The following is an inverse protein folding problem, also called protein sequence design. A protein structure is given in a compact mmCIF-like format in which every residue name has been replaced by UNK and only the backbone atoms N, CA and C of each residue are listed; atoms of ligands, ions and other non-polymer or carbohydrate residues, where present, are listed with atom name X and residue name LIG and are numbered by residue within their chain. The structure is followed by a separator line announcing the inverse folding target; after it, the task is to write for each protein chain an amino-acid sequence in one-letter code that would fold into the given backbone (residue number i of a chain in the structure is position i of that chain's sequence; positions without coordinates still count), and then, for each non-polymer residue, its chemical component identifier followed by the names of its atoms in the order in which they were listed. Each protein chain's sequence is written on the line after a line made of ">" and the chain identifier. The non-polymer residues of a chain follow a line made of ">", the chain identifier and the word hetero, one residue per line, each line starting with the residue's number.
data_IF_917733918271
#
_entry.id   IF_917733918271
#
_cell.length_a   1.000
_cell.length_b   1.000
_cell.length_c   1.000
_cell.angle_alpha   90.00
_cell.angle_beta   90.00
_cell.angle_gamma   90.00
#
_symmetry.space_group_name_H-M   'P 1'
#
loop_
_entity.id
_entity.type
_entity.pdbx_description
1 polymer ?
#
# COMPACT_ATOMS: atom_id res chain seq x y z
N UNK A 1 -22.83 8.68 -0.35
CA UNK A 1 -22.74 7.80 0.31
C UNK A 1 -22.35 6.53 0.23
N UNK A 2 -22.88 5.82 -0.49
CA UNK A 2 -22.70 4.13 -0.88
C UNK A 2 -20.69 4.27 -1.57
N UNK A 3 -20.67 4.57 -2.49
CA UNK A 3 -19.38 4.85 -3.13
C UNK A 3 -18.19 4.57 -1.87
N UNK A 4 -17.98 5.40 -0.94
CA UNK A 4 -16.78 5.31 0.05
C UNK A 4 -16.82 3.88 1.11
N UNK A 5 -18.62 3.34 0.86
CA UNK A 5 -18.54 2.09 1.65
C UNK A 5 -17.84 1.46 0.85
N UNK A 6 -17.92 1.26 -0.18
CA UNK A 6 -17.27 0.61 -1.30
C UNK A 6 -15.56 0.20 -1.45
N UNK A 7 -15.08 1.36 -1.35
CA UNK A 7 -13.99 1.80 -1.21
C UNK A 7 -13.09 1.66 0.18
N UNK A 8 -13.83 1.81 1.29
CA UNK A 8 -13.34 1.52 2.73
C UNK A 8 -13.61 0.20 2.63
N UNK A 9 -14.31 -0.99 2.23
CA UNK A 9 -14.58 -2.66 2.02
C UNK A 9 -13.33 -3.05 1.20
N UNK A 10 -12.96 -2.83 0.07
CA UNK A 10 -11.79 -2.72 -0.55
C UNK A 10 -10.39 -2.62 -0.13
N UNK A 11 -10.07 -1.97 0.54
CA UNK A 11 -9.20 -1.04 1.69
C UNK A 11 -9.13 -2.52 2.56
N UNK A 12 -10.28 -2.35 3.14
CA UNK A 12 -9.85 -3.60 4.26
C UNK A 12 -9.61 -5.14 3.77
N UNK A 13 -10.17 -5.01 2.71
CA UNK A 13 -9.73 -6.65 2.00
C UNK A 13 -8.56 -6.59 1.82
N UNK A 14 -7.73 -5.66 0.99
CA UNK A 14 -6.37 -5.54 0.55
C UNK A 14 -5.40 -5.63 2.33
N UNK A 15 -5.93 -5.19 3.24
CA UNK A 15 -5.00 -4.83 4.19
C UNK A 15 -5.21 -6.83 5.09
N UNK A 16 -6.49 -7.35 4.90
CA UNK A 16 -6.60 -8.62 5.28
C UNK A 16 -5.87 -9.41 4.39
N UNK A 17 -5.87 -9.14 3.43
CA UNK A 17 -4.95 -10.11 2.07
C UNK A 17 -3.73 -10.50 2.32
N UNK A 18 -2.92 -8.93 2.60
CA UNK A 18 -1.52 -8.54 2.92
C UNK A 18 -0.81 -9.36 4.37
N UNK A 19 -2.35 -9.15 5.37
CA UNK A 19 -1.89 -10.00 6.84
C UNK A 19 -2.00 -11.62 6.48
N UNK A 20 -2.59 -11.83 5.62
CA UNK A 20 -2.63 -13.75 5.42
C UNK A 20 -1.73 -13.97 4.41
N UNK A 21 -1.14 -13.11 3.83
CA UNK A 21 0.02 -13.47 3.36
C UNK A 21 1.68 -13.56 4.13
N UNK A 22 1.31 -12.47 5.24
CA UNK A 22 2.55 -12.04 6.01
C UNK A 22 2.11 -13.55 6.79
N UNK A 23 1.56 -14.12 7.25
CA UNK A 23 1.40 -15.51 8.05
C UNK A 23 1.61 -16.45 7.08
N UNK A 24 1.42 -16.73 6.10
CA UNK A 24 1.97 -17.70 5.11
C UNK A 24 3.60 -17.43 4.66
N UNK A 25 4.33 -18.40 5.10
CA UNK A 25 5.34 -18.70 4.79
C UNK A 25 6.80 -17.64 4.95
N UNK A 26 6.41 -17.11 6.35
CA UNK A 26 6.85 -16.23 7.10
C UNK A 26 7.48 -14.81 6.09
N UNK A 27 6.53 -14.36 5.25
CA UNK A 27 7.00 -13.47 4.41
C UNK A 27 6.58 -11.97 5.09
N UNK A 28 7.70 -10.96 4.78
CA UNK A 28 7.52 -9.59 5.20
C UNK A 28 6.74 -8.99 4.37
N UNK A 29 5.58 -8.55 4.47
CA UNK A 29 5.15 -7.56 3.81
C UNK A 29 4.33 -6.49 4.53
N UNK A 30 5.08 -5.45 3.32
CA UNK A 30 4.34 -3.42 4.12
C UNK A 30 3.46 -3.30 2.37
N UNK A 31 2.47 -2.81 3.04
CA UNK A 31 1.59 -2.51 2.00
C UNK A 31 1.18 -0.76 2.05
N UNK A 32 1.71 0.18 1.44
CA UNK A 32 1.24 1.50 1.36
C UNK A 32 0.12 2.25 0.44
N UNK A 33 -0.57 2.78 0.91
CA UNK A 33 -2.20 3.26 0.60
C UNK A 33 -2.13 4.51 0.15
N UNK A 34 -1.97 5.38 -0.83
CA UNK A 34 -1.96 6.90 -0.48
C UNK A 34 -3.26 6.90 -1.54
N UNK A 35 -4.43 8.00 -0.95
CA UNK A 35 -5.44 8.55 -0.94
C UNK A 35 -5.78 10.00 -0.86
N UNK A 36 -6.09 10.84 -1.42
CA UNK A 36 -5.62 12.18 -1.32
C UNK A 36 -4.69 12.66 -0.68
N UNK A 37 -3.17 12.29 -1.03
CA UNK A 37 -1.97 12.84 -0.32
C UNK A 37 -1.65 12.12 0.96
N UNK A 38 -2.54 11.50 1.24
CA UNK A 38 -2.58 10.64 3.04
C UNK A 38 -2.14 9.48 2.36
N UNK A 39 -0.96 9.36 3.33
CA UNK A 39 -0.36 7.90 3.54
C UNK A 39 -0.49 7.00 4.65
N UNK A 40 -1.36 5.76 4.10
CA UNK A 40 -1.42 4.85 5.38
C UNK A 40 -0.98 3.22 5.04
N UNK A 41 0.08 2.91 5.89
CA UNK A 41 1.12 1.80 5.75
C UNK A 41 0.73 1.11 6.81
N UNK A 42 0.41 -0.42 6.58
CA UNK A 42 0.54 -1.69 7.23
C UNK A 42 1.50 -2.43 7.05
N UNK A 43 1.86 -3.05 8.15
CA UNK A 43 2.77 -4.17 8.14
C UNK A 43 2.87 -5.29 8.72
N UNK A 44 2.76 -6.46 8.29
CA UNK A 44 2.57 -7.88 8.72
C UNK A 44 2.82 -7.91 10.20
N UNK A 45 4.36 -7.62 10.46
CA UNK A 45 5.13 -8.57 11.55
C UNK A 45 5.73 -7.97 12.80
N UNK A 46 4.82 -6.56 12.55
CA UNK A 46 5.18 -4.90 13.70
C UNK A 46 6.59 -4.50 13.73
N UNK A 47 7.40 -5.27 12.68
CA UNK A 47 8.54 -4.51 12.38
C UNK A 47 8.63 -3.34 12.14
N UNK A 48 8.36 -2.30 13.15
CA UNK A 48 8.20 -0.75 13.29
C UNK A 48 9.48 -0.04 12.27
N UNK A 49 10.38 -0.98 12.58
CA UNK A 49 11.71 -0.85 11.53
C UNK A 49 12.29 -0.74 10.19
N UNK A 50 11.70 -1.78 9.53
CA UNK A 50 11.59 -2.64 8.43
C UNK A 50 10.76 -2.15 7.65
N UNK A 51 10.48 -0.90 7.26
CA UNK A 51 9.54 0.11 6.33
C UNK A 51 10.65 0.32 5.13
N UNK A 52 10.35 -0.61 3.88
CA UNK A 52 11.36 -0.54 2.71
C UNK A 52 11.03 1.19 1.99
N UNK A 53 12.63 1.52 2.17
CA UNK A 53 12.91 3.19 1.36
C UNK A 53 11.93 3.21 0.26
N UNK A 54 11.68 4.36 -0.36
CA UNK A 54 11.38 5.19 -1.68
C UNK A 54 12.26 4.26 -2.57
N UNK A 55 13.20 4.56 -2.46
CA UNK A 55 14.31 3.82 -3.65
C UNK A 55 14.09 2.49 -3.49
N UNK A 56 13.80 1.40 -2.50
CA UNK A 56 13.90 0.13 -2.66
C UNK A 56 13.02 -0.55 -3.13
N UNK A 57 11.54 0.28 -2.94
CA UNK A 57 9.74 0.44 -4.03
C UNK A 57 10.13 0.52 -5.18
N UNK A 58 11.14 1.62 -5.89
CA UNK A 58 11.16 2.40 -7.03
C UNK A 58 11.80 0.87 -7.80
N UNK A 59 12.97 0.94 -7.35
CA UNK A 59 13.79 -0.34 -7.57
C UNK A 59 13.21 -1.79 -8.03
N UNK A 60 12.45 -2.42 -6.57
CA UNK A 60 11.57 -3.27 -7.02
C UNK A 60 10.06 -3.66 -7.67
N UNK A 61 9.46 -2.31 -7.89
CA UNK A 61 8.31 -2.46 -9.12
C UNK A 61 8.85 -1.44 -10.83
N UNK A 62 8.77 -2.48 -11.72
CA UNK A 62 8.49 -1.66 -13.12
C UNK A 62 7.00 -0.98 -12.91
N UNK A 63 6.58 -0.23 -12.41
CA UNK A 63 5.27 0.77 -11.98
C UNK A 63 5.10 0.62 -13.58
N UNK A 64 3.39 -0.39 -13.73
CA UNK A 64 2.80 0.02 -15.15
C UNK A 64 2.76 1.64 -15.81
N UNK A 65 3.92 1.00 -16.96
CA UNK A 65 3.83 2.54 -17.71
C UNK A 65 2.63 3.46 -18.34
N UNK A 66 1.51 2.84 -17.25
CA UNK A 66 0.38 3.59 -17.57
C UNK A 66 -1.07 4.16 -16.52
N UNK A 67 0.17 4.21 -15.08
CA UNK A 67 -0.21 4.82 -14.24
C UNK A 67 0.74 6.14 -14.00
N UNK A 68 -0.13 7.24 -15.24
CA UNK A 68 0.56 8.38 -14.71
C UNK A 68 -0.16 9.05 -13.35
N UNK A 69 0.78 9.16 -12.26
CA UNK A 69 0.86 10.11 -11.65
C UNK A 69 0.94 11.56 -12.20
N UNK A 70 -0.46 12.14 -12.54
CA UNK A 70 -0.58 13.77 -12.92
C UNK A 70 0.06 14.37 -12.15
N UNK A 71 0.79 15.53 -12.34
CA UNK A 71 1.56 16.23 -11.20
C UNK A 71 0.29 17.61 -11.08
N UNK A 72 -0.70 16.97 -11.13
CA UNK A 72 -2.06 18.63 -10.57
C UNK A 72 -2.13 18.95 -9.36
N UNK A 73 -1.57 17.80 -7.85
CA UNK A 73 -2.19 18.00 -6.61
C UNK A 73 -1.16 18.46 -5.99
N UNK A 74 -0.52 19.27 -6.12
CA UNK A 74 0.85 20.39 -5.45
C UNK A 74 0.63 21.33 -5.89
N UNK A 75 -0.30 22.04 -4.99
CA UNK A 75 -0.03 23.64 -5.15
C UNK A 75 0.77 24.09 -3.87
#
# INVERSE_FOLDING_TARGET
>A
KRENEGINRRKDTLVNKAFELGEFDRIDVALIICKYGQYTTYTSRGYVSWQPSFAEIQYTYPLPKNVRLLPEDIE
#
